data_IF_636017978942
#
_entry.id   IF_636017978942
#
_cell.length_a   1.000
_cell.length_b   1.000
_cell.length_c   1.000
_cell.angle_alpha   90.00
_cell.angle_beta   90.00
_cell.angle_gamma   90.00
#
_symmetry.space_group_name_H-M   'P 1'
#
loop_
_entity.id
_entity.type
_entity.pdbx_description
1 polymer ?
#
# COMPACT_ATOMS: atom_id res chain seq x y z
N UNK A 1 -2.45 20.33 -13.07
CA UNK A 1 -1.47 19.15 -13.10
C UNK A 1 -1.59 18.72 -14.82
N UNK A 2 -0.19 18.87 -15.66
CA UNK A 2 -0.74 17.84 -16.71
C UNK A 2 -1.17 16.51 -16.65
N UNK A 3 -2.36 16.27 -17.52
CA UNK A 3 -2.66 14.88 -17.56
C UNK A 3 -1.53 13.55 -17.91
N UNK A 4 -1.19 13.99 -18.47
CA UNK A 4 0.34 12.81 -18.71
C UNK A 4 1.51 13.04 -17.71
N UNK A 5 1.58 13.95 -16.32
CA UNK A 5 2.09 13.60 -15.16
C UNK A 5 1.77 12.94 -14.68
N UNK A 6 0.37 12.81 -14.57
CA UNK A 6 -0.74 12.44 -13.73
C UNK A 6 -0.62 10.61 -13.96
N UNK A 7 -0.47 10.14 -15.38
CA UNK A 7 -0.17 9.08 -15.76
C UNK A 7 1.46 8.31 -15.33
N UNK A 8 1.88 9.01 -15.59
CA UNK A 8 3.70 9.18 -14.66
C UNK A 8 3.61 8.65 -13.38
N UNK A 9 3.17 9.56 -12.69
CA UNK A 9 2.69 9.20 -11.15
C UNK A 9 2.16 7.94 -10.80
N UNK A 10 1.09 7.05 -11.79
CA UNK A 10 0.72 6.16 -11.82
C UNK A 10 1.10 4.82 -11.01
N UNK A 11 2.24 4.51 -12.11
CA UNK A 11 3.21 3.30 -12.20
C UNK A 11 3.60 2.88 -10.56
N UNK A 12 4.21 3.67 -9.78
CA UNK A 12 4.28 3.35 -8.18
C UNK A 12 3.38 2.91 -7.72
N UNK A 13 1.89 3.76 -7.87
CA UNK A 13 1.18 3.31 -6.73
C UNK A 13 0.36 2.15 -7.40
N UNK A 14 0.30 1.59 -8.67
CA UNK A 14 -0.03 0.54 -9.25
C UNK A 14 0.55 -0.52 -9.00
N UNK A 15 2.31 -0.82 -8.72
CA UNK A 15 3.02 -1.40 -8.33
C UNK A 15 2.52 -1.78 -6.86
N UNK A 16 2.21 -0.40 -5.51
CA UNK A 16 2.13 -1.26 -4.56
C UNK A 16 0.81 -1.53 -4.58
N UNK A 17 -0.01 -1.66 -5.04
CA UNK A 17 -1.53 -2.13 -5.54
C UNK A 17 -1.30 -3.24 -5.69
N UNK A 18 -0.57 -3.68 -6.53
CA UNK A 18 -0.42 -4.95 -6.65
C UNK A 18 0.07 -6.41 -5.68
N UNK A 19 0.89 -5.37 -4.71
CA UNK A 19 1.81 -6.40 -4.08
C UNK A 19 0.83 -6.21 -2.55
N UNK A 20 -0.55 -5.80 -2.55
CA UNK A 20 -1.22 -5.63 -1.51
C UNK A 20 -2.21 -7.19 -1.91
N UNK A 21 -1.95 -7.31 -3.42
CA UNK A 21 -2.88 -8.53 -4.37
C UNK A 21 -2.33 -9.83 -4.06
N UNK A 22 -1.61 -10.15 -3.16
CA UNK A 22 -0.60 -11.25 -2.99
C UNK A 22 -1.24 -12.93 -2.57
N UNK A 23 -0.51 -13.67 -3.18
CA UNK A 23 -1.36 -14.97 -2.72
C UNK A 23 -1.58 -15.28 -1.16
N UNK A 24 -1.20 -15.07 -0.41
CA UNK A 24 -1.51 -14.55 1.42
C UNK A 24 -3.08 -14.01 1.24
N UNK A 25 -3.10 -13.13 0.38
CA UNK A 25 -4.13 -12.35 0.66
C UNK A 25 -5.75 -12.53 -0.17
N UNK A 26 -5.28 -13.26 -1.49
CA UNK A 26 -6.50 -14.10 -1.85
C UNK A 26 -6.94 -15.46 -1.16
N UNK A 27 -5.73 -16.16 -0.33
CA UNK A 27 -6.45 -17.24 0.27
C UNK A 27 -6.80 -17.11 1.34
N UNK A 28 -6.82 -16.10 2.43
CA UNK A 28 -7.27 -15.46 3.12
C UNK A 28 -8.97 -14.91 3.14
N UNK A 29 -9.07 -14.42 2.04
CA UNK A 29 -10.22 -14.07 1.16
C UNK A 29 -11.09 -15.34 0.88
N UNK A 30 -10.66 -15.79 0.51
CA UNK A 30 -11.52 -17.04 -0.02
C UNK A 30 -11.56 -17.90 0.99
N UNK A 31 -10.95 -18.19 1.76
CA UNK A 31 -11.25 -19.22 3.25
C UNK A 31 -12.32 -18.56 3.89
N UNK A 32 -12.31 -16.97 3.72
CA UNK A 32 -12.63 -15.98 4.88
C UNK A 32 -14.38 -16.06 4.42
N UNK A 33 -14.31 -15.67 3.13
CA UNK A 33 -15.51 -16.22 2.07
C UNK A 33 -16.57 -17.25 2.12
N UNK A 34 -15.52 -18.69 2.12
CA UNK A 34 -16.64 -19.77 2.43
C UNK A 34 -17.20 -19.85 3.49
N UNK A 35 -16.35 -19.06 4.82
CA UNK A 35 -17.15 -19.12 6.36
C UNK A 35 -18.13 -17.73 6.58
N UNK A 36 -17.58 -16.99 6.08
CA UNK A 36 -18.54 -15.87 6.30
C UNK A 36 -19.33 -15.06 5.17
N UNK A 37 -19.33 -15.05 4.14
CA UNK A 37 -20.19 -15.27 3.26
C UNK A 37 -19.68 -13.95 2.53
N UNK A 38 -20.26 -13.29 2.67
CA UNK A 38 -20.23 -11.30 2.23
C UNK A 38 -20.50 -10.61 3.27
N UNK A 39 -20.46 -11.45 4.90
CA UNK A 39 -20.15 -10.31 5.74
C UNK A 39 -19.15 -9.66 6.05
N UNK A 40 -17.76 -10.08 5.76
CA UNK A 40 -17.06 -9.01 5.87
C UNK A 40 -16.43 -7.84 4.78
N UNK A 41 -17.60 -8.21 3.84
CA UNK A 41 -17.41 -6.71 2.88
C UNK A 41 -17.68 -5.70 3.53
N UNK A 42 -18.45 -4.96 4.87
CA UNK A 42 -18.24 -4.03 4.92
C UNK A 42 -17.08 -3.33 6.10
N UNK A 43 -16.29 -4.41 6.72
CA UNK A 43 -14.78 -4.38 6.91
C UNK A 43 -13.90 -3.81 6.20
N UNK A 44 -13.97 -4.54 4.91
CA UNK A 44 -13.01 -4.60 3.76
C UNK A 44 -12.87 -3.16 3.49
N UNK A 45 -14.84 -2.52 3.24
CA UNK A 45 -14.38 -1.29 2.87
C UNK A 45 -13.87 -0.20 4.00
N UNK A 46 -14.23 -0.37 5.32
CA UNK A 46 -13.59 0.01 6.31
C UNK A 46 -12.29 0.21 6.11
N UNK A 47 -11.04 -0.84 6.02
CA UNK A 47 -10.01 -1.14 6.05
C UNK A 47 -9.46 -0.16 4.87
N UNK A 48 -10.12 0.22 3.74
CA UNK A 48 -9.46 1.31 2.69
C UNK A 48 -8.83 2.40 3.51
N UNK A 49 -9.61 2.65 4.16
CA UNK A 49 -9.34 3.95 5.32
C UNK A 49 -7.40 4.22 5.78
N UNK A 50 -7.22 2.68 6.47
CA UNK A 50 -5.70 2.82 7.22
C UNK A 50 -5.12 2.62 6.15
N UNK A 51 -5.49 1.89 5.32
CA UNK A 51 -4.79 1.42 4.30
C UNK A 51 -3.95 2.49 2.66
N UNK A 52 -5.04 3.65 2.83
CA UNK A 52 -5.36 4.73 2.02
C UNK A 52 -4.08 5.57 3.04
N UNK A 53 -3.93 5.85 4.13
CA UNK A 53 -3.24 6.80 5.11
C UNK A 53 -1.97 6.26 5.27
N UNK A 54 -1.84 5.20 5.16
CA UNK A 54 -0.67 3.98 5.06
C UNK A 54 -0.27 5.07 4.23
N UNK A 55 -0.37 4.54 2.74
CA UNK A 55 0.22 4.57 1.55
C UNK A 55 0.23 5.65 1.23
N UNK A 56 -0.32 6.71 1.60
CA UNK A 56 -0.41 8.24 1.16
C UNK A 56 1.64 9.10 2.30
N UNK A 57 1.28 8.25 3.35
CA UNK A 57 2.71 8.80 4.19
C UNK A 57 3.91 7.91 3.71
N UNK A 58 3.79 6.77 3.00
CA UNK A 58 5.12 5.89 2.54
C UNK A 58 5.39 6.14 0.92
N UNK A 59 4.48 7.28 0.32
CA UNK A 59 4.56 7.60 -0.50
C UNK A 59 5.31 9.47 -0.36
N UNK A 60 4.45 9.63 0.50
CA UNK A 60 5.20 11.37 0.81
C UNK A 60 6.84 10.53 1.53
N UNK A 61 7.47 10.11 2.07
CA UNK A 61 8.49 9.56 2.77
C UNK A 61 9.44 9.41 1.63
N UNK A 62 8.97 9.07 0.18
CA UNK A 62 9.96 8.78 -0.73
C UNK A 62 9.94 10.07 -2.03
N UNK A 63 8.94 10.34 -1.67
CA UNK A 63 9.17 12.32 -1.75
C UNK A 63 9.96 13.28 -1.42
N UNK A 64 9.74 12.86 0.16
CA UNK A 64 11.18 13.63 0.81
C UNK A 64 12.01 13.15 1.39
N UNK A 65 11.92 12.14 1.00
CA UNK A 65 13.42 11.25 1.09
C UNK A 65 13.99 11.58 -0.11
N UNK A 66 13.79 12.50 -1.37
CA UNK A 66 14.40 12.16 -2.64
C UNK A 66 14.92 11.02 -3.15
N UNK A 67 13.58 10.45 -3.51
CA UNK A 67 13.67 8.46 -3.51
C UNK A 67 14.10 7.58 -2.77
N UNK A 68 14.38 8.02 -1.66
CA UNK A 68 15.29 7.09 -0.82
C UNK A 68 14.20 6.35 -0.07
N UNK A 69 14.11 5.29 -0.13
CA UNK A 69 13.06 4.69 1.14
C UNK A 69 12.93 4.60 2.47
N UNK A 70 11.75 4.21 3.35
CA UNK A 70 11.76 4.01 4.48
C UNK A 70 12.85 3.79 5.36
N UNK A 71 13.13 2.28 4.93
CA UNK A 71 14.06 1.61 5.30
C UNK A 71 15.43 1.89 5.39
N UNK A 72 16.17 3.24 4.60
CA UNK A 72 17.04 3.42 3.92
C UNK A 72 17.42 4.58 5.14
N UNK A 73 16.29 5.88 4.88
CA UNK A 73 15.90 6.64 6.46
C UNK A 73 16.03 6.03 7.87
N UNK A 74 15.70 4.79 8.13
CA UNK A 74 15.59 4.28 9.30
C UNK A 74 16.94 4.14 9.16
N UNK A 75 17.95 3.38 8.47
CA UNK A 75 19.30 2.91 8.67
C UNK A 75 19.74 3.93 8.69
N UNK A 76 20.16 5.57 8.16
CA UNK A 76 20.96 6.64 8.74
C UNK A 76 20.46 7.01 9.67
N UNK A 77 19.84 7.06 9.92
CA UNK A 77 19.42 7.83 11.91
C UNK A 77 19.33 6.84 12.50
N UNK A 78 19.45 5.69 12.74
CA UNK A 78 19.26 4.84 13.74
C UNK A 78 20.99 3.63 13.77
N UNK A 79 21.36 3.62 12.75
CA UNK A 79 22.73 2.45 12.60
C UNK A 79 22.26 1.44 11.47
N UNK A 80 23.12 0.72 11.44
CA UNK A 80 22.72 -0.82 11.59
C UNK A 80 22.96 -0.92 12.56
N UNK A 81 22.20 -1.95 13.34
CA UNK A 81 22.22 -2.71 14.00
C UNK A 81 22.53 -4.21 13.41
#
# INVERSE_FOLDING_TARGET
MDRRKLLELFGPAWITMIADVDAASILTAVATGETYGYGLLWLMALLVAPLFIVQSVAGRVGVAGRGRGLGELIRERFGPR
#
